data_IF_261500429051
#
_entry.id   IF_261500429051
#
_cell.length_a   1.000
_cell.length_b   1.000
_cell.length_c   1.000
_cell.angle_alpha   90.00
_cell.angle_beta   90.00
_cell.angle_gamma   90.00
#
_symmetry.space_group_name_H-M   'P 1'
#
loop_
_entity.id
_entity.type
_entity.pdbx_description
1 polymer ?
#
# COMPACT_ATOMS: atom_id res chain seq x y z
N UNK A 1 -1.31 -21.50 -10.10
CA UNK A 1 -1.34 -20.69 -9.30
C UNK A 1 -1.03 -20.26 -7.71
N UNK A 2 -0.41 -19.58 -7.00
CA UNK A 2 -0.21 -19.42 -5.80
C UNK A 2 -1.11 -18.81 -5.02
N UNK A 3 -1.17 -19.23 -3.69
CA UNK A 3 -2.29 -18.71 -2.59
C UNK A 3 -2.09 -17.40 -2.42
N UNK A 4 -3.35 -16.80 -1.48
CA UNK A 4 -3.23 -15.08 -1.21
C UNK A 4 -2.16 -15.47 -0.12
N UNK A 5 -2.85 -16.83 0.88
CA UNK A 5 -1.74 -17.18 1.94
C UNK A 5 -0.85 -17.23 1.87
N UNK A 6 0.11 -17.60 0.64
CA UNK A 6 1.34 -18.50 0.53
C UNK A 6 1.73 -16.84 0.51
N UNK A 7 1.77 -15.34 0.17
CA UNK A 7 1.89 -14.62 -0.42
C UNK A 7 1.83 -13.74 1.17
N UNK A 8 0.83 -13.99 2.09
CA UNK A 8 1.22 -13.55 3.30
C UNK A 8 2.05 -13.92 4.39
N UNK A 9 2.24 -15.05 4.48
CA UNK A 9 3.66 -16.20 5.28
C UNK A 9 4.75 -15.41 4.60
N UNK A 10 5.14 -15.54 2.93
CA UNK A 10 6.20 -14.74 3.14
C UNK A 10 6.50 -13.13 3.09
N UNK A 11 5.32 -12.62 3.40
CA UNK A 11 5.80 -11.65 3.56
C UNK A 11 5.89 -11.03 4.96
N UNK A 12 5.20 -12.03 5.80
CA UNK A 12 5.70 -12.11 7.20
C UNK A 12 7.36 -12.83 6.97
N UNK A 13 7.66 -13.83 6.41
CA UNK A 13 8.97 -14.14 6.74
C UNK A 13 10.14 -12.73 6.15
N UNK A 14 9.81 -12.20 5.02
CA UNK A 14 10.29 -10.77 5.05
C UNK A 14 10.23 -9.33 5.38
N UNK A 15 9.93 -9.69 6.70
CA UNK A 15 9.85 -8.55 7.91
C UNK A 15 8.73 -8.01 8.39
N UNK A 16 7.80 -7.96 7.29
CA UNK A 16 5.96 -7.92 7.91
C UNK A 16 5.77 -8.32 9.11
N UNK A 17 5.35 -7.48 10.14
CA UNK A 17 4.77 -8.12 11.66
C UNK A 17 3.42 -8.76 11.33
N UNK A 18 2.94 -8.68 10.58
CA UNK A 18 1.41 -8.96 10.32
C UNK A 18 0.97 -9.44 9.04
N UNK A 19 0.47 -10.31 7.70
CA UNK A 19 0.08 -10.18 6.90
C UNK A 19 -1.82 -10.53 7.20
N UNK A 20 -2.71 -10.15 6.63
CA UNK A 20 -4.09 -10.71 6.59
C UNK A 20 -4.65 -10.34 5.28
N UNK A 21 -5.47 -11.13 4.66
CA UNK A 21 -6.43 -11.15 3.53
C UNK A 21 -7.60 -10.28 3.83
N UNK A 22 -8.54 -9.36 3.40
CA UNK A 22 -9.37 -8.83 4.36
C UNK A 22 -10.31 -9.13 2.54
N UNK A 23 -11.47 -9.01 2.32
CA UNK A 23 -12.50 -8.26 1.48
C UNK A 23 -11.90 -6.89 1.02
N UNK A 24 -12.09 -6.55 0.09
CA UNK A 24 -11.75 -5.49 -0.60
C UNK A 24 -12.25 -4.20 -0.19
N UNK A 25 -13.73 -4.62 -0.15
CA UNK A 25 -14.72 -3.55 0.54
C UNK A 25 -14.56 -3.14 2.12
N UNK A 26 -13.74 -3.69 2.82
CA UNK A 26 -13.53 -3.29 3.75
C UNK A 26 -12.65 -2.00 4.01
N UNK A 27 -11.99 -1.91 2.49
CA UNK A 27 -10.59 -0.81 2.67
C UNK A 27 -12.24 0.34 2.38
N UNK A 28 -12.20 1.39 3.30
CA UNK A 28 -13.16 3.05 3.83
C UNK A 28 -12.27 3.77 2.98
N UNK A 29 -12.72 4.65 1.88
CA UNK A 29 -11.55 5.69 1.49
C UNK A 29 -12.64 6.93 1.43
N UNK A 30 -12.38 7.29 2.21
CA UNK A 30 -12.90 8.92 2.67
C UNK A 30 -12.39 10.01 2.20
N UNK A 31 -12.83 10.48 2.27
CA UNK A 31 -12.97 12.23 1.06
C UNK A 31 -11.99 13.09 1.86
N UNK A 32 -11.86 13.60 3.05
CA UNK A 32 -10.89 14.32 3.60
C UNK A 32 -9.53 13.87 4.04
N UNK A 33 -9.68 12.81 3.46
CA UNK A 33 -8.03 11.95 3.56
C UNK A 33 -6.76 13.16 2.83
N UNK A 34 -7.92 13.58 1.49
CA UNK A 34 -6.84 14.35 0.94
C UNK A 34 -6.76 15.74 1.16
N UNK A 35 -7.28 16.46 2.14
CA UNK A 35 -7.17 17.50 2.86
C UNK A 35 -5.82 17.52 4.26
N UNK A 36 -5.88 16.27 4.48
CA UNK A 36 -4.66 15.88 5.26
C UNK A 36 -3.30 15.84 4.48
N UNK A 37 -3.10 16.13 3.25
CA UNK A 37 -2.07 15.81 2.27
C UNK A 37 -2.01 17.91 2.24
N UNK A 38 -3.00 17.98 2.25
CA UNK A 38 -3.19 19.65 1.89
C UNK A 38 -2.51 20.08 2.81
N UNK A 39 -3.24 19.94 3.73
CA UNK A 39 -3.16 21.13 4.99
C UNK A 39 -2.02 20.64 6.24
N UNK A 40 -1.81 19.24 6.16
CA UNK A 40 -1.45 18.93 7.46
C UNK A 40 0.11 18.32 6.57
N UNK A 41 0.32 18.51 5.52
CA UNK A 41 1.82 17.55 5.51
C UNK A 41 2.74 19.30 5.07
N UNK A 42 4.29 19.16 5.90
CA UNK A 42 5.04 20.41 5.47
C UNK A 42 5.72 19.94 3.97
N UNK A 43 5.62 18.43 3.45
CA UNK A 43 5.99 18.46 1.84
C UNK A 43 5.17 18.28 0.84
N UNK A 44 3.05 19.13 1.07
CA UNK A 44 2.64 18.87 0.44
C UNK A 44 2.85 19.83 -1.31
N UNK A 45 2.85 19.41 -1.99
CA UNK A 45 3.30 20.09 -3.68
C UNK A 45 4.65 19.78 -3.82
N UNK A 46 5.21 19.42 -3.63
CA UNK A 46 7.05 18.69 -3.85
C UNK A 46 7.21 17.71 -4.58
N UNK A 47 6.42 16.87 -4.62
CA UNK A 47 6.37 15.70 -5.15
C UNK A 47 4.99 15.17 -6.05
N UNK A 48 5.29 14.39 -6.91
CA UNK A 48 4.69 13.99 -7.89
C UNK A 48 3.21 12.86 -7.61
N UNK A 49 3.29 12.59 -6.00
CA UNK A 49 2.44 11.53 -5.59
C UNK A 49 1.59 13.15 -4.48
N UNK A 50 1.72 13.76 -4.62
CA UNK A 50 0.52 14.97 -4.25
C UNK A 50 -0.31 15.21 -5.03
N UNK A 51 -1.58 15.64 -4.54
CA UNK A 51 -2.50 16.34 -5.53
C UNK A 51 -1.60 17.85 -6.55
N UNK A 52 -2.45 17.61 -7.36
CA UNK A 52 -3.05 17.05 -8.32
C UNK A 52 -2.69 15.34 -8.81
N UNK A 53 -1.76 15.03 -8.48
CA UNK A 53 -1.53 14.29 -9.21
C UNK A 53 -1.27 12.59 -8.74
N UNK A 54 -1.72 12.64 -7.62
CA UNK A 54 -2.23 11.48 -6.71
C UNK A 54 -3.60 11.07 -7.00
N UNK A 55 -4.18 9.80 -7.09
CA UNK A 55 -5.58 9.82 -7.36
C UNK A 55 -6.54 10.54 -6.16
N UNK A 56 -7.76 11.17 -7.34
CA UNK A 56 -8.70 11.49 -6.04
C UNK A 56 -9.86 10.64 -5.52
N UNK A 57 -9.67 10.80 -4.40
CA UNK A 57 -11.06 10.16 -3.77
C UNK A 57 -12.16 8.97 -4.47
N UNK A 58 -12.41 9.83 -5.29
CA UNK A 58 -13.45 9.27 -6.29
C UNK A 58 -12.87 8.04 -7.14
N UNK A 59 -11.47 8.33 -7.72
CA UNK A 59 -10.77 7.37 -8.78
C UNK A 59 -10.30 5.85 -7.86
N UNK A 60 -9.67 6.29 -6.16
CA UNK A 60 -9.54 5.12 -5.68
C UNK A 60 -10.43 4.28 -5.18
N UNK A 61 -11.88 4.84 -5.24
CA UNK A 61 -13.27 4.15 -4.91
C UNK A 61 -13.53 3.10 -5.90
N UNK A 62 -12.87 4.07 -7.16
CA UNK A 62 -13.56 3.13 -8.80
C UNK A 62 -12.29 1.75 -8.76
N UNK A 63 -11.38 2.09 -8.09
CA UNK A 63 -9.97 0.98 -8.48
C UNK A 63 -9.94 0.00 -7.61
N UNK A 64 -10.51 0.55 -5.80
CA UNK A 64 -10.62 -0.89 -5.41
C UNK A 64 -11.98 -1.77 -5.26
N UNK A 65 -13.12 -1.17 -5.95
CA UNK A 65 -14.11 -1.67 -6.55
C UNK A 65 -14.08 -3.02 -7.58
N UNK A 66 -12.51 -2.58 -8.08
CA UNK A 66 -12.48 -3.53 -8.93
C UNK A 66 -11.82 -4.71 -8.58
N UNK A 67 -11.36 -5.11 -6.93
CA UNK A 67 -10.94 -6.12 -6.30
C UNK A 67 -11.78 -6.60 -5.61
N UNK A 68 -11.20 -8.31 -5.45
CA UNK A 68 -12.75 -8.87 -4.33
C UNK A 68 -11.99 -8.88 -2.72
N UNK A 69 -10.55 -9.15 -3.40
CA UNK A 69 -9.28 -9.18 -2.00
C UNK A 69 -8.57 -8.38 -1.85
N UNK A 70 -7.51 -7.69 -0.55
CA UNK A 70 -6.84 -6.99 -0.56
C UNK A 70 -5.97 -7.90 0.75
N UNK A 71 -3.98 -8.24 0.66
CA UNK A 71 -3.53 -8.14 1.78
C UNK A 71 -2.86 -7.21 2.13
N UNK A 72 -3.46 -6.69 3.75
CA UNK A 72 -3.25 -5.51 5.02
C UNK A 72 -1.69 -6.34 5.18
N UNK A 73 -1.12 -5.88 5.11
CA UNK A 73 0.51 -5.10 5.53
C UNK A 73 0.22 -4.41 7.06
N UNK A 74 0.95 -4.91 7.89
CA UNK A 74 1.08 -4.55 9.52
C UNK A 74 2.75 -4.57 9.42
N UNK A 75 3.67 -3.31 9.37
CA UNK A 75 4.73 -3.37 10.16
C UNK A 75 5.21 -2.79 11.46
N UNK A 76 6.38 -3.23 12.34
CA UNK A 76 6.45 -2.22 13.87
C UNK A 76 6.83 -1.31 13.65
N UNK A 77 8.34 -1.38 12.24
CA UNK A 77 8.76 -0.22 12.63
C UNK A 77 9.24 -0.53 10.99
N UNK A 78 9.71 0.85 10.19
CA UNK A 78 9.79 1.15 9.35
C UNK A 78 11.13 2.07 8.80
N UNK A 79 11.81 1.71 7.33
CA UNK A 79 12.98 2.89 7.45
C UNK A 79 12.20 4.50 6.98
N UNK A 80 10.92 4.53 7.00
CA UNK A 80 9.80 5.41 6.72
C UNK A 80 9.25 6.06 8.06
N UNK A 81 9.96 5.47 9.13
CA UNK A 81 9.74 5.95 10.39
C UNK A 81 10.97 6.33 11.21
N UNK A 82 11.97 6.37 10.28
CA UNK A 82 13.24 7.02 10.59
C UNK A 82 14.23 6.06 11.34
N UNK A 83 13.81 4.43 10.96
CA UNK A 83 14.48 2.96 11.64
C UNK A 83 14.89 2.79 10.41
N UNK A 84 16.46 3.26 9.72
CA UNK A 84 17.29 2.83 8.63
C UNK A 84 17.79 1.36 8.57
N UNK A 85 17.60 0.71 9.95
CA UNK A 85 17.79 -1.08 10.00
C UNK A 85 16.70 -1.62 9.60
N UNK A 86 15.42 -1.47 9.66
CA UNK A 86 14.26 -2.06 9.49
C UNK A 86 13.74 -2.03 7.69
N UNK A 87 12.86 -2.73 7.54
CA UNK A 87 12.22 -3.08 6.44
C UNK A 87 12.01 -1.36 5.61
N UNK A 88 12.21 -1.64 4.38
CA UNK A 88 12.19 -0.22 3.59
C UNK A 88 10.61 -1.09 3.09
N UNK A 89 9.43 0.16 3.51
CA UNK A 89 8.08 -0.60 3.21
C UNK A 89 7.71 -0.19 1.47
N UNK A 90 8.43 0.94 0.82
CA UNK A 90 8.22 1.10 -0.41
C UNK A 90 8.84 0.26 -1.59
N UNK A 91 9.97 -0.15 -1.26
CA UNK A 91 10.76 -2.03 -1.74
C UNK A 91 10.00 -3.37 -1.72
N UNK A 92 9.27 -3.25 -0.48
CA UNK A 92 9.08 -4.08 0.15
C UNK A 92 7.21 -4.49 -0.43
N UNK A 93 6.90 -3.27 -0.35
CA UNK A 93 5.50 -3.13 -1.78
C UNK A 93 5.72 -3.58 -3.04
N UNK A 94 6.28 -3.09 -3.78
CA UNK A 94 6.93 -3.50 -5.01
C UNK A 94 7.20 -4.50 -5.37
N UNK A 95 8.12 -5.14 -4.36
CA UNK A 95 8.85 -6.43 -5.17
C UNK A 95 7.44 -7.43 -4.73
N UNK A 96 6.59 -7.43 -4.04
CA UNK A 96 5.46 -8.22 -3.66
C UNK A 96 4.60 -7.75 -4.63
N UNK A 97 4.44 -6.46 -5.08
CA UNK A 97 3.56 -6.47 -6.02
C UNK A 97 3.82 -7.39 -7.22
N UNK A 98 4.80 -6.95 -8.14
CA UNK A 98 5.61 -8.06 -8.68
C UNK A 98 6.23 -9.18 -8.68
N UNK A 99 5.85 -9.76 -7.58
CA UNK A 99 5.58 -11.17 -7.48
C UNK A 99 4.53 -11.60 -7.50
N UNK A 100 3.66 -10.95 -6.64
CA UNK A 100 1.79 -11.64 -6.88
C UNK A 100 1.35 -11.35 -8.06
N UNK A 101 2.04 -10.57 -9.47
CA UNK A 101 1.15 -10.49 -11.11
C UNK A 101 2.46 -11.33 -11.08
N UNK A 102 3.50 -11.86 -11.03
CA UNK A 102 4.03 -12.79 -11.82
C UNK A 102 3.74 -14.38 -11.09
N UNK A 103 2.63 -14.32 -10.72
CA UNK A 103 2.35 -15.63 -10.46
C UNK A 103 0.68 -16.27 -10.31
N UNK A 104 0.30 -14.79 -11.37
CA UNK A 104 -0.89 -15.00 -11.84
C UNK A 104 -2.01 -13.79 -11.87
N UNK A 105 -1.68 -13.11 -10.85
CA UNK A 105 -2.65 -12.20 -10.10
C UNK A 105 -2.50 -11.02 -11.16
N UNK A 106 -2.96 -10.76 -12.54
CA UNK A 106 -2.12 -9.75 -13.25
C UNK A 106 -2.94 -7.98 -12.91
N UNK A 107 -3.73 -8.23 -12.15
CA UNK A 107 -4.33 -6.64 -11.64
C UNK A 107 -3.75 -6.49 -10.65
N UNK A 108 -2.82 -7.51 -9.74
CA UNK A 108 -2.09 -6.69 -8.61
C UNK A 108 -1.57 -5.47 -8.58
N UNK A 109 -1.77 -4.65 -7.24
CA UNK A 109 -1.70 -2.81 -7.35
C UNK A 109 -1.21 -2.85 -5.84
N UNK A 110 -0.17 -2.66 -5.59
CA UNK A 110 0.66 -2.32 -4.53
C UNK A 110 0.37 -0.71 -3.68
N UNK A 111 -0.25 -0.41 -2.76
CA UNK A 111 -0.91 0.66 -1.77
C UNK A 111 0.15 0.90 -0.81
N UNK A 112 1.33 1.71 -0.41
CA UNK A 112 2.26 1.74 1.08
C UNK A 112 1.80 2.75 1.44
N UNK A 113 2.56 2.83 2.95
CA UNK A 113 1.80 3.61 3.65
C UNK A 113 3.42 4.47 4.16
N UNK A 114 3.56 5.31 4.43
CA UNK A 114 4.56 6.20 4.66
C UNK A 114 4.92 7.89 4.47
N UNK A 115 6.07 8.35 4.46
CA UNK A 115 6.42 9.53 3.86
C UNK A 115 6.28 9.42 2.33
N UNK A 116 6.19 10.68 1.64
CA UNK A 116 6.12 10.32 0.04
C UNK A 116 7.83 10.78 -0.63
N UNK A 117 8.72 9.99 -0.32
CA UNK A 117 10.08 10.43 -0.31
C UNK A 117 10.74 9.72 -1.45
#
# INVERSE_FOLDING_TARGET
>A
MEKLEDFCRKAIELGAAKAKIIRAEEVIVADWVRLKCQYGCGGYGKRLTCPPYSPTPSETRKVIAGYRKAILLKFRSCQECGDQRVVNVHQFTAETEREVFLSGYYAAFGMTSGPCD
#
